data_IF_425593564864
#
_entry.id   IF_425593564864
#
_cell.length_a   1.000
_cell.length_b   1.000
_cell.length_c   1.000
_cell.angle_alpha   90.00
_cell.angle_beta   90.00
_cell.angle_gamma   90.00
#
_symmetry.space_group_name_H-M   'P 1'
#
loop_
_entity.id
_entity.type
_entity.pdbx_description
1 polymer ?
#
# COMPACT_ATOMS: atom_id res chain seq x y z
N UNK A 1 -4.34 -5.22 2.36
CA UNK A 1 -4.77 -5.40 3.66
C UNK A 1 -3.96 -5.58 4.97
N UNK A 2 -4.50 -5.61 6.14
CA UNK A 2 -4.14 -5.14 7.44
C UNK A 2 -4.02 -6.10 8.08
N UNK A 3 -3.30 -6.36 9.45
CA UNK A 3 -3.09 -7.90 10.13
C UNK A 3 -2.77 -6.50 12.20
N UNK A 4 -3.53 -6.93 12.87
CA UNK A 4 -3.40 -6.55 14.33
C UNK A 4 -2.62 -7.89 14.86
N UNK A 5 -2.30 -9.25 14.66
CA UNK A 5 -0.85 -9.79 14.49
C UNK A 5 -0.64 -10.68 13.69
N UNK A 6 0.41 -11.88 13.77
CA UNK A 6 0.42 -12.59 12.34
C UNK A 6 -0.83 -13.73 12.03
N UNK A 7 -1.47 -13.53 13.03
CA UNK A 7 -2.48 -14.57 13.34
C UNK A 7 -3.96 -14.36 13.11
N UNK A 8 -4.05 -12.77 13.55
CA UNK A 8 -5.44 -11.67 13.32
C UNK A 8 -5.43 -10.91 11.99
N UNK A 9 -6.13 -11.22 11.11
CA UNK A 9 -6.48 -10.21 10.11
C UNK A 9 -7.29 -9.04 10.86
N UNK A 10 -6.93 -7.90 10.41
CA UNK A 10 -7.84 -6.33 10.67
C UNK A 10 -8.94 -6.03 9.63
N UNK A 11 -8.07 -5.87 8.72
CA UNK A 11 -8.92 -4.77 7.93
C UNK A 11 -8.72 -5.37 6.33
N UNK A 12 -9.33 -5.74 5.26
CA UNK A 12 -9.44 -7.04 3.90
C UNK A 12 -8.90 -5.82 3.35
N UNK A 13 -9.07 -4.78 3.40
CA UNK A 13 -8.64 -3.60 2.21
C UNK A 13 -8.52 -2.53 2.54
N UNK A 14 -7.71 -1.85 1.89
CA UNK A 14 -7.09 -0.45 2.49
C UNK A 14 -6.75 0.43 1.25
N UNK A 15 -7.42 1.47 1.21
CA UNK A 15 -6.63 2.63 0.02
C UNK A 15 -4.80 2.78 -0.16
N UNK A 16 -4.72 2.58 -0.80
CA UNK A 16 -2.90 2.94 -1.02
C UNK A 16 -2.75 4.10 -1.01
N UNK A 17 -3.05 4.48 0.19
CA UNK A 17 -2.37 5.86 0.60
C UNK A 17 -1.93 5.58 1.88
N UNK A 18 -1.11 7.07 2.59
CA UNK A 18 -0.14 7.00 4.09
C UNK A 18 -1.31 7.03 4.92
N UNK A 19 -2.68 7.73 4.71
CA UNK A 19 -3.17 8.22 5.67
C UNK A 19 -4.07 7.28 5.74
N UNK A 20 -4.25 6.17 5.17
CA UNK A 20 -5.51 5.11 5.17
C UNK A 20 -3.90 3.94 6.27
N UNK A 21 -3.45 3.51 5.97
CA UNK A 21 -1.99 3.00 6.96
C UNK A 21 -2.49 3.99 8.43
N UNK A 22 -2.14 4.88 8.39
CA UNK A 22 -2.30 5.40 9.79
C UNK A 22 -3.49 5.41 10.87
N UNK A 23 -4.43 5.47 9.82
CA UNK A 23 -6.03 5.84 10.43
C UNK A 23 -6.15 4.38 10.99
N UNK A 24 -5.88 3.14 10.00
CA UNK A 24 -6.29 1.56 10.56
C UNK A 24 -5.52 1.31 11.58
N UNK A 25 -4.54 1.99 12.23
CA UNK A 25 -4.03 1.95 13.93
C UNK A 25 -3.31 0.15 13.54
N UNK A 26 -3.23 -0.58 12.57
CA UNK A 26 -2.71 -1.83 12.33
C UNK A 26 -1.20 -1.85 12.03
N UNK A 27 -0.42 -3.02 13.17
CA UNK A 27 0.94 -2.61 12.72
C UNK A 27 1.57 -3.69 11.89
N UNK A 28 0.64 -4.42 11.29
CA UNK A 28 1.03 -5.31 9.66
C UNK A 28 0.43 -5.33 8.42
N UNK A 29 1.22 -4.50 7.52
CA UNK A 29 0.33 -4.41 6.09
C UNK A 29 0.91 -5.49 5.12
N UNK A 30 -0.22 -6.36 4.28
CA UNK A 30 -0.19 -6.83 3.09
C UNK A 30 -0.36 -6.23 2.25
N UNK A 31 0.45 -5.81 1.28
CA UNK A 31 0.90 -5.22 0.02
C UNK A 31 0.63 -6.38 -1.00
N UNK A 32 -0.44 -6.50 -2.44
CA UNK A 32 -0.20 -7.48 -3.30
C UNK A 32 -0.11 -6.81 -4.98
N UNK A 33 1.27 -6.37 -5.29
CA UNK A 33 1.87 -5.55 -6.58
C UNK A 33 1.86 -6.95 -7.50
N UNK A 34 1.34 -7.88 -7.76
CA UNK A 34 1.21 -8.97 -8.52
C UNK A 34 2.50 -9.87 -8.74
N UNK A 35 3.59 -8.69 -8.81
CA UNK A 35 5.09 -9.85 -8.99
C UNK A 35 5.46 -9.51 -7.62
N UNK A 36 5.51 -9.00 -6.91
CA UNK A 36 5.58 -8.99 -5.52
C UNK A 36 4.69 -8.64 -4.13
N UNK A 37 4.81 -9.79 -3.00
CA UNK A 37 4.39 -9.31 -2.18
C UNK A 37 5.26 -8.58 -0.83
N UNK A 38 4.52 -7.84 -0.66
CA UNK A 38 5.34 -6.63 0.27
C UNK A 38 4.35 -6.68 1.79
N UNK A 39 5.46 -7.79 2.75
CA UNK A 39 5.13 -7.64 3.87
C UNK A 39 5.56 -6.09 4.69
N UNK A 40 4.72 -5.45 5.18
CA UNK A 40 5.39 -3.89 5.84
C UNK A 40 4.60 -4.31 7.47
N UNK A 41 5.74 -3.80 8.70
CA UNK A 41 6.00 -3.91 9.73
C UNK A 41 5.80 -2.02 10.31
N UNK A 42 4.45 -1.68 10.44
CA UNK A 42 4.94 -0.14 11.10
C UNK A 42 5.48 -0.23 11.69
N UNK A 43 6.37 1.18 11.84
CA UNK A 43 7.12 1.70 12.75
C UNK A 43 6.56 1.97 14.17
N UNK A 44 5.60 2.20 14.35
CA UNK A 44 4.53 2.71 15.00
C UNK A 44 3.94 1.90 16.28
N UNK A 45 3.97 0.68 15.62
CA UNK A 45 4.15 -0.48 16.56
C UNK A 45 4.60 -0.85 17.49
N UNK A 46 4.45 -1.59 18.75
CA UNK A 46 4.84 -2.01 20.11
C UNK A 46 6.11 -3.06 19.16
N UNK A 47 6.75 -2.76 18.69
CA UNK A 47 8.01 -3.95 17.76
C UNK A 47 8.33 -5.24 18.55
N UNK A 48 8.01 -4.86 19.97
CA UNK A 48 8.88 -5.91 20.89
C UNK A 48 7.94 -6.87 20.81
N UNK A 49 6.41 -6.80 21.12
CA UNK A 49 5.63 -7.66 21.27
C UNK A 49 5.25 -9.08 19.86
N UNK A 50 5.95 -8.03 18.75
CA UNK A 50 5.41 -8.83 17.08
C UNK A 50 6.62 -9.63 16.59
N UNK A 51 6.39 -11.01 16.27
CA UNK A 51 7.50 -11.45 16.01
C UNK A 51 7.90 -11.08 14.58
N UNK A 52 9.04 -11.18 14.36
CA UNK A 52 9.75 -10.53 13.02
C UNK A 52 10.99 -11.33 12.31
N UNK A 53 10.86 -12.05 11.10
CA UNK A 53 9.95 -12.14 10.61
C UNK A 53 8.76 -12.89 11.00
N UNK A 54 7.74 -12.89 10.61
CA UNK A 54 5.99 -13.37 10.71
C UNK A 54 6.44 -14.97 11.22
N UNK A 55 5.82 -15.80 12.01
CA UNK A 55 6.01 -17.33 12.13
C UNK A 55 5.84 -18.01 10.82
N UNK A 56 6.31 -19.21 10.74
CA UNK A 56 6.14 -19.95 9.74
C UNK A 56 4.94 -20.72 9.74
N UNK A 57 3.85 -20.79 10.62
CA UNK A 57 2.51 -21.83 10.73
C UNK A 57 1.40 -20.47 11.14
N UNK A 58 1.29 -19.37 10.70
CA UNK A 58 0.99 -18.33 10.69
C UNK A 58 -0.65 -17.94 9.95
N UNK A 59 -1.10 -17.21 10.45
CA UNK A 59 -2.26 -16.53 9.09
C UNK A 59 -1.56 -16.31 7.78
N UNK A 60 -0.79 -15.04 8.11
CA UNK A 60 -0.79 -13.99 7.29
C UNK A 60 0.21 -14.81 6.18
N UNK A 61 1.62 -16.05 7.11
CA UNK A 61 2.22 -16.99 5.93
C UNK A 61 1.43 -17.47 5.15
N UNK A 62 -0.06 -18.59 5.73
CA UNK A 62 -0.58 -18.95 4.58
C UNK A 62 -1.14 -18.48 3.89
N UNK A 63 -1.83 -16.78 3.91
CA UNK A 63 -2.17 -15.82 3.45
C UNK A 63 -1.36 -15.91 2.19
N UNK A 64 0.06 -15.44 2.43
CA UNK A 64 1.15 -15.24 1.05
C UNK A 64 1.41 -16.42 0.68
N UNK A 65 1.20 -17.79 0.97
CA UNK A 65 1.75 -19.14 0.19
C UNK A 65 0.33 -19.41 -0.42
N UNK A 66 -0.79 -18.88 0.10
CA UNK A 66 -1.94 -19.63 -1.02
C UNK A 66 -2.03 -18.35 -1.94
N UNK A 67 -1.88 -17.03 -2.13
CA UNK A 67 -1.33 -15.71 -2.84
C UNK A 67 -0.46 -16.63 -3.84
N UNK A 68 0.92 -17.08 -3.61
CA UNK A 68 1.91 -17.80 -4.26
C UNK A 68 1.32 -18.69 -5.17
N UNK A 69 0.52 -19.56 -4.74
CA UNK A 69 -0.36 -21.02 -5.48
C UNK A 69 -1.30 -20.34 -6.37
N UNK A 70 -1.76 -19.51 -6.09
CA UNK A 70 -2.88 -19.00 -7.41
C UNK A 70 -2.42 -18.15 -8.25
N UNK A 71 -1.13 -17.91 -8.51
CA UNK A 71 -0.56 -17.12 -9.87
C UNK A 71 0.14 -17.96 -10.54
N UNK A 72 0.20 -17.69 -11.61
CA UNK A 72 1.00 -18.29 -12.73
C UNK A 72 2.10 -17.78 -12.57
N UNK A 73 2.48 -16.64 -12.27
CA UNK A 73 4.35 -16.29 -11.79
C UNK A 73 4.23 -16.01 -10.46
N UNK A 74 5.23 -17.07 -10.03
CA UNK A 74 5.18 -16.90 -8.36
C UNK A 74 5.86 -15.75 -8.03
N UNK A 75 5.01 -14.31 -6.84
CA UNK A 75 5.46 -13.17 -6.56
C UNK A 75 6.52 -13.36 -5.72
N UNK A 76 7.71 -12.32 -5.92
CA UNK A 76 8.90 -11.99 -5.14
C UNK A 76 8.33 -11.46 -3.25
N UNK A 77 8.49 -12.56 -2.37
CA UNK A 77 8.37 -11.53 -0.73
C UNK A 77 9.35 -10.89 -0.21
N UNK A 78 8.82 -9.87 0.21
CA UNK A 78 9.22 -8.70 0.68
C UNK A 78 9.30 -8.51 2.50
N UNK A 79 10.22 -8.47 3.38
CA UNK A 79 9.37 -8.74 4.27
C UNK A 79 10.51 -7.01 4.96
N UNK A 80 9.65 -5.82 5.36
CA UNK A 80 9.86 -4.83 5.89
C UNK A 80 9.81 -4.39 7.33
N UNK A 81 10.36 -4.11 8.07
CA UNK A 81 10.64 -3.43 9.38
C UNK A 81 10.44 -2.03 9.70
N UNK A 82 9.44 -0.92 9.67
CA UNK A 82 9.37 0.42 9.34
C UNK A 82 10.30 0.69 10.60
N UNK A 83 11.58 1.99 10.34
CA UNK A 83 12.13 2.32 11.13
C UNK A 83 13.63 1.68 11.40
N UNK A 84 13.26 0.23 10.92
CA UNK A 84 14.76 -0.57 10.80
C UNK A 84 14.97 -0.72 9.20
N UNK A 85 14.25 -1.09 8.68
CA UNK A 85 14.78 -1.14 6.98
C UNK A 85 14.17 0.05 5.62
N UNK A 86 14.84 0.09 4.54
CA UNK A 86 14.14 0.80 3.65
C UNK A 86 12.63 0.44 3.54
N UNK A 87 12.04 1.05 3.56
CA UNK A 87 10.52 1.47 3.12
C UNK A 87 10.33 1.74 2.17
N UNK A 88 11.33 2.27 1.12
CA UNK A 88 10.33 2.85 -0.04
C UNK A 88 10.52 1.92 -0.99
N UNK A 89 10.58 0.37 -1.09
CA UNK A 89 9.93 -0.54 -1.97
C UNK A 89 8.50 -0.74 -1.46
N UNK A 90 7.84 -0.30 -0.24
CA UNK A 90 6.58 -0.46 -0.48
C UNK A 90 5.58 1.12 -0.36
N UNK A 91 6.83 2.41 0.09
CA UNK A 91 6.16 3.82 0.04
C UNK A 91 5.52 4.02 -1.59
N UNK A 92 6.80 3.45 -2.65
CA UNK A 92 6.40 3.65 -3.96
C UNK A 92 5.38 2.77 -4.26
N UNK A 93 4.35 1.93 -3.75
CA UNK A 93 3.15 1.36 -4.10
C UNK A 93 2.09 2.26 -3.40
N UNK A 94 2.27 2.95 -2.58
CA UNK A 94 1.15 3.95 -1.86
C UNK A 94 1.17 5.00 -3.47
N UNK A 95 0.31 4.64 -4.32
CA UNK A 95 0.06 5.63 -5.76
C UNK A 95 -1.20 6.83 -5.25
N UNK A 96 -1.56 6.87 -3.52
CA UNK A 96 -2.84 8.03 -3.95
C UNK A 96 -1.78 9.64 -3.34
N UNK A 97 -0.54 9.32 -2.91
CA UNK A 97 0.25 10.42 -1.95
C UNK A 97 1.04 11.14 -2.99
N UNK A 98 0.86 12.45 -2.74
CA UNK A 98 1.41 13.38 -3.75
C UNK A 98 3.15 13.02 -3.95
N UNK A 99 3.84 13.00 -4.63
CA UNK A 99 4.94 12.70 -5.41
C UNK A 99 5.62 14.40 -6.31
N UNK A 100 6.24 14.00 -5.66
CA UNK A 100 7.51 15.66 -6.93
C UNK A 100 7.50 15.17 -8.06
N UNK A 101 7.00 15.74 -9.20
CA UNK A 101 6.90 14.92 -10.60
C UNK A 101 8.13 16.09 -10.98
N UNK A 102 9.05 15.17 -11.05
CA UNK A 102 10.67 15.95 -11.41
C UNK A 102 11.05 16.43 -12.37
N UNK A 103 9.53 17.00 -12.97
CA UNK A 103 9.42 18.06 -14.19
C UNK A 103 8.20 18.89 -14.51
N UNK A 104 8.30 20.32 -13.89
CA UNK A 104 7.17 21.24 -13.93
C UNK A 104 5.91 21.01 -12.86
N UNK A 105 6.72 21.33 -11.57
CA UNK A 105 5.91 22.60 -10.74
C UNK A 105 4.65 21.16 -10.27
N UNK A 106 4.05 20.41 -10.74
CA UNK A 106 3.18 19.89 -10.16
C UNK A 106 3.07 18.34 -8.90
N UNK A 107 2.95 18.66 -8.38
CA UNK A 107 2.68 17.62 -7.31
C UNK A 107 1.28 16.94 -7.80
N UNK A 108 1.40 15.88 -8.20
CA UNK A 108 0.16 14.81 -9.00
C UNK A 108 -0.04 13.57 -7.67
N UNK A 109 -1.20 14.01 -7.06
CA UNK A 109 -1.49 13.21 -5.81
C UNK A 109 -3.07 12.97 -6.14
N UNK A 110 -3.38 11.98 -6.00
CA UNK A 110 -4.92 11.67 -6.03
C UNK A 110 -6.15 12.46 -6.33
N UNK A 111 -6.31 13.61 -5.24
CA UNK A 111 -6.94 14.95 -5.49
C UNK A 111 -6.83 15.65 -6.18
N UNK A 112 -5.29 15.99 -6.92
CA UNK A 112 -5.10 16.91 -7.29
C UNK A 112 -5.71 16.34 -8.74
N UNK A 113 -5.41 14.77 -9.09
CA UNK A 113 -6.14 14.77 -10.78
C UNK A 113 -7.23 15.12 -10.62
N UNK A 114 -7.92 13.93 -9.94
CA UNK A 114 -9.95 14.32 -9.55
C UNK A 114 -9.72 16.12 -10.17
N UNK A 115 -9.02 16.86 -9.49
CA UNK A 115 -9.40 18.57 -9.41
C UNK A 115 -9.34 18.56 -11.70
N UNK A 116 -7.60 17.86 -11.55
CA UNK A 116 -7.61 18.11 -13.03
C UNK A 116 -8.87 17.41 -13.95
N UNK A 117 -9.24 16.39 -13.46
CA UNK A 117 -10.62 15.33 -14.48
C UNK A 117 -11.65 16.73 -14.73
N UNK A 118 -11.91 17.54 -13.40
CA UNK A 118 -13.33 17.99 -13.16
C UNK A 118 -12.83 19.09 -14.24
N UNK A 119 -11.89 20.04 -14.30
CA UNK A 119 -11.33 20.94 -15.21
C UNK A 119 -11.61 20.92 -16.63
N UNK A 120 -10.87 19.99 -16.73
CA UNK A 120 -10.86 18.97 -18.44
C UNK A 120 -12.08 18.76 -18.62
N UNK A 121 -13.07 18.21 -18.07
CA UNK A 121 -14.37 17.82 -18.50
C UNK A 121 -14.97 18.94 -18.56
N UNK A 122 -15.08 19.97 -17.52
CA UNK A 122 -15.90 21.35 -18.10
C UNK A 122 -15.64 21.91 -19.15
N UNK A 123 -14.32 22.32 -19.69
CA UNK A 123 -13.75 22.94 -20.76
C UNK A 123 -13.82 22.21 -22.20
N UNK A 124 -14.33 20.85 -22.01
CA UNK A 124 -15.07 20.08 -23.07
C UNK A 124 -16.17 20.40 -23.09
N UNK A 125 -16.84 20.22 -21.90
CA UNK A 125 -18.78 20.41 -22.54
C UNK A 125 -18.49 21.95 -22.78
N UNK A 126 -18.41 23.04 -22.18
CA UNK A 126 -17.77 24.35 -22.41
C UNK A 126 -17.65 24.61 -24.12
N UNK A 127 -16.82 24.03 -24.61
CA UNK A 127 -16.30 23.86 -25.97
C UNK A 127 -17.31 22.90 -27.13
N UNK A 128 -18.10 22.26 -26.65
CA UNK A 128 -19.43 21.76 -27.91
C UNK A 128 -20.46 22.27 -27.75
N UNK A 129 -20.71 23.51 -26.86
CA UNK A 129 -21.61 24.03 -26.95
C UNK A 129 -21.88 25.46 -27.46
N UNK A 130 -21.10 25.72 -28.45
CA UNK A 130 -21.04 26.91 -28.98
C UNK A 130 -21.52 26.51 -30.56
#
# INVERSE_FOLDING_TARGET
>A
MSFESPDKEAYPRHSLSRAALITSGSPIFLLDAFTSLVVFYSSGADSSSLAFPPPHDCLLRSRINKTKQDRIITPKVVYLQGGKDDATPFENYLIEEERDGGGSGSTVGFVSFLDDIGHDVRRRYKSNGG
#
